data_IF_769612945346
#
_entry.id   IF_769612945346
#
_cell.length_a   1.000
_cell.length_b   1.000
_cell.length_c   1.000
_cell.angle_alpha   90.00
_cell.angle_beta   90.00
_cell.angle_gamma   90.00
#
_symmetry.space_group_name_H-M   'P 1'
#
loop_
_entity.id
_entity.type
_entity.pdbx_description
1 polymer ?
#
# COMPACT_ATOMS: atom_id res chain seq x y z
N UNK A 1 12.05 -9.99 -1.79
CA UNK A 1 10.92 -11.18 -0.42
C UNK A 1 9.30 -10.43 -1.20
N UNK A 2 8.25 -11.72 -0.35
CA UNK A 2 7.03 -10.71 -0.55
C UNK A 2 6.48 -10.54 0.40
N UNK A 3 5.65 -9.42 0.86
CA UNK A 3 5.55 -8.91 1.94
C UNK A 3 3.48 -8.46 1.69
N UNK A 4 2.68 -8.85 2.51
CA UNK A 4 1.20 -8.38 2.23
C UNK A 4 1.01 -7.31 3.66
N UNK A 5 0.46 -6.54 3.22
CA UNK A 5 0.35 -5.69 3.78
C UNK A 5 -1.50 -5.43 3.99
N UNK A 6 -2.13 -5.33 5.21
CA UNK A 6 -3.39 -5.80 5.83
C UNK A 6 -3.32 -4.57 6.52
N UNK A 7 -4.18 -3.46 5.36
CA UNK A 7 -4.90 -1.88 5.72
C UNK A 7 -3.85 -0.91 5.16
N UNK A 8 -4.23 -0.33 4.23
CA UNK A 8 -4.15 0.82 3.36
C UNK A 8 -3.72 2.04 3.99
N UNK A 9 -4.22 2.01 5.27
CA UNK A 9 -3.97 3.48 5.66
C UNK A 9 -2.65 4.42 5.75
N UNK A 10 -2.66 5.48 6.09
CA UNK A 10 -1.35 6.19 5.88
C UNK A 10 -0.11 5.27 6.33
N UNK A 11 -0.14 4.72 7.62
CA UNK A 11 1.08 3.98 8.21
C UNK A 11 1.40 2.84 7.03
N UNK A 12 0.57 1.72 6.33
CA UNK A 12 0.32 0.87 5.50
C UNK A 12 0.75 1.66 3.77
N UNK A 13 0.70 2.73 3.81
CA UNK A 13 0.89 3.04 2.54
C UNK A 13 2.22 3.36 2.46
N UNK A 14 3.16 4.23 3.40
CA UNK A 14 4.60 4.71 3.56
C UNK A 14 5.06 3.50 3.61
N UNK A 15 5.26 2.53 4.67
CA UNK A 15 5.69 1.82 4.91
C UNK A 15 5.87 0.97 3.85
N UNK A 16 4.72 0.27 2.87
CA UNK A 16 4.82 -0.19 2.05
C UNK A 16 5.35 -0.11 0.59
N UNK A 17 5.20 1.45 0.88
CA UNK A 17 6.25 1.98 -0.27
C UNK A 17 7.86 1.89 -0.14
N UNK A 18 7.86 2.25 1.00
CA UNK A 18 9.55 1.98 1.64
C UNK A 18 10.26 0.55 0.89
N UNK A 19 9.37 -0.18 1.50
CA UNK A 19 9.49 -1.65 1.44
C UNK A 19 9.80 -2.06 -0.27
N UNK A 20 8.40 -1.45 -1.16
CA UNK A 20 8.35 -1.69 -2.54
C UNK A 20 9.88 -1.08 -3.21
N UNK A 21 10.34 0.11 -3.04
CA UNK A 21 11.61 0.89 -3.41
C UNK A 21 12.75 -0.09 -2.84
N UNK A 22 12.68 -1.08 -1.52
CA UNK A 22 14.12 -1.84 -1.48
C UNK A 22 13.61 -2.95 -2.06
N UNK A 23 12.72 -3.30 -3.40
CA UNK A 23 12.88 -4.25 -3.79
C UNK A 23 11.99 -5.64 -3.39
N UNK A 24 11.63 -5.16 -2.37
CA UNK A 24 10.25 -6.21 -2.10
C UNK A 24 9.18 -6.19 -2.99
N UNK A 25 8.52 -6.92 -3.26
CA UNK A 25 7.36 -7.62 -3.52
C UNK A 25 6.34 -7.19 -2.71
N UNK A 26 5.48 -6.14 -2.27
CA UNK A 26 4.47 -5.92 -1.69
C UNK A 26 3.10 -5.83 -1.78
N UNK A 27 2.01 -6.37 -1.68
CA UNK A 27 0.73 -6.47 -2.09
C UNK A 27 -0.11 -6.04 -0.57
N UNK A 28 -0.52 -4.66 -1.23
CA UNK A 28 -1.60 -4.06 0.22
C UNK A 28 -3.17 -4.75 0.25
N UNK A 29 -3.46 -4.79 0.92
CA UNK A 29 -5.11 -5.54 0.92
C UNK A 29 -5.65 -4.80 1.94
N UNK A 30 -7.05 -4.49 2.02
CA UNK A 30 -7.48 -3.22 2.44
C UNK A 30 -9.24 -3.78 2.33
N UNK A 31 -10.12 -3.71 3.74
CA UNK A 31 -11.40 -3.95 3.70
C UNK A 31 -12.38 -2.76 3.28
N UNK A 32 -11.87 -1.62 3.18
CA UNK A 32 -12.27 -0.37 2.80
C UNK A 32 -11.99 -0.15 1.05
N UNK A 33 -12.65 -0.53 0.23
CA UNK A 33 -13.16 -0.34 -1.37
C UNK A 33 -13.29 1.25 -1.87
N UNK A 34 -13.15 1.79 -0.47
CA UNK A 34 -13.89 3.44 -0.84
C UNK A 34 -12.58 4.28 -0.77
N UNK A 35 -11.32 3.66 0.12
CA UNK A 35 -10.22 4.75 -0.33
C UNK A 35 -8.99 4.22 -1.38
N UNK A 36 -9.44 3.13 -2.51
CA UNK A 36 -8.80 3.10 -3.01
C UNK A 36 -8.96 3.83 -4.58
N UNK A 37 -9.72 4.82 -4.43
CA UNK A 37 -9.80 5.44 -5.80
C UNK A 37 -9.18 7.40 -5.40
N UNK A 38 -7.95 7.53 -5.21
CA UNK A 38 -7.12 8.61 -5.56
C UNK A 38 -6.09 8.00 -5.53
N UNK A 39 -5.59 7.89 -7.05
CA UNK A 39 -4.37 7.99 -7.65
C UNK A 39 -4.42 9.37 -8.39
N UNK A 40 -3.87 10.20 -7.13
CA UNK A 40 -3.35 11.68 -7.70
C UNK A 40 -3.64 12.04 -8.48
N UNK A 41 -4.64 12.67 -9.14
CA UNK A 41 -4.94 13.57 -10.39
C UNK A 41 -5.49 14.76 -10.15
N UNK A 42 -4.32 16.07 -9.99
CA UNK A 42 -4.75 17.63 -10.35
C UNK A 42 -5.50 18.16 -8.97
#
# INVERSE_FOLDING_TARGET
>A
MKIAMIGTGYVGLVTGTCFAEFGHHVTCVDKLEEKIKTPNQT
#
